data_IF_788190205686
#
_entry.id   IF_788190205686
#
_cell.length_a   1.000
_cell.length_b   1.000
_cell.length_c   1.000
_cell.angle_alpha   90.00
_cell.angle_beta   90.00
_cell.angle_gamma   90.00
#
_symmetry.space_group_name_H-M   'P 1'
#
loop_
_entity.id
_entity.type
_entity.pdbx_description
1 polymer ?
#
# COMPACT_ATOMS: atom_id res chain seq x y z
N UNK A 1 20.97 -14.55 -71.31
CA UNK A 1 21.72 -13.91 -69.98
C UNK A 1 23.20 -14.38 -69.51
N UNK A 2 23.26 -15.54 -68.82
CA UNK A 2 24.04 -16.35 -68.95
C UNK A 2 25.60 -15.97 -70.00
N UNK A 3 24.86 -16.24 -71.09
CA UNK A 3 26.22 -15.88 -72.14
C UNK A 3 27.03 -14.83 -72.39
N UNK A 4 25.82 -13.77 -71.79
CA UNK A 4 26.36 -12.44 -72.38
C UNK A 4 27.61 -12.27 -71.27
N UNK A 5 26.96 -12.79 -69.56
CA UNK A 5 28.30 -12.90 -68.81
C UNK A 5 29.33 -13.69 -69.12
N UNK A 6 29.26 -14.61 -69.13
CA UNK A 6 30.67 -15.46 -70.05
C UNK A 6 31.31 -14.91 -71.29
N UNK A 7 30.49 -13.99 -72.10
CA UNK A 7 31.91 -13.12 -72.95
C UNK A 7 32.54 -11.95 -72.35
N UNK A 8 31.77 -11.40 -71.19
CA UNK A 8 31.99 -9.80 -71.06
C UNK A 8 33.41 -10.59 -69.63
N UNK A 9 33.37 -12.19 -69.13
CA UNK A 9 34.41 -12.32 -67.94
C UNK A 9 35.53 -13.35 -68.98
N UNK A 10 35.53 -13.31 -70.28
CA UNK A 10 36.29 -13.58 -70.97
C UNK A 10 37.56 -13.20 -71.22
N UNK A 11 36.98 -11.75 -71.46
CA UNK A 11 37.63 -10.16 -72.22
C UNK A 11 39.13 -9.47 -71.31
N UNK A 12 38.83 -9.70 -69.47
CA UNK A 12 39.33 -9.58 -68.37
C UNK A 12 40.40 -10.33 -68.63
N UNK A 13 41.15 -11.15 -69.35
CA UNK A 13 42.43 -12.12 -69.33
C UNK A 13 42.60 -12.96 -67.99
N UNK A 14 41.51 -13.90 -67.66
CA UNK A 14 41.45 -14.76 -66.57
C UNK A 14 41.88 -16.22 -67.37
N UNK A 15 43.52 -16.26 -66.76
CA UNK A 15 43.87 -17.33 -67.67
C UNK A 15 43.69 -18.72 -67.48
N UNK A 16 42.71 -19.11 -66.33
CA UNK A 16 42.38 -20.53 -65.79
C UNK A 16 40.85 -20.54 -65.24
N UNK A 17 40.63 -21.49 -65.67
CA UNK A 17 39.40 -21.91 -65.32
C UNK A 17 38.93 -22.28 -63.48
N UNK A 18 39.73 -21.85 -62.63
CA UNK A 18 39.62 -22.26 -61.35
C UNK A 18 39.64 -20.59 -60.50
N UNK A 19 39.72 -19.57 -61.43
CA UNK A 19 39.83 -18.95 -60.78
C UNK A 19 38.15 -17.58 -60.77
N UNK A 20 37.68 -18.41 -62.66
CA UNK A 20 36.33 -17.98 -62.55
C UNK A 20 35.31 -18.93 -61.32
N UNK A 21 35.85 -19.94 -61.29
CA UNK A 21 34.52 -20.71 -60.36
C UNK A 21 34.86 -20.35 -58.72
N UNK A 22 36.24 -20.01 -58.35
CA UNK A 22 36.59 -19.16 -56.93
C UNK A 22 35.63 -17.94 -57.08
N UNK A 23 35.47 -16.88 -58.11
CA UNK A 23 34.64 -15.55 -58.48
C UNK A 23 33.34 -16.18 -58.05
N UNK A 24 32.60 -16.85 -58.83
CA UNK A 24 30.99 -17.21 -58.92
C UNK A 24 30.76 -17.56 -57.21
N UNK A 25 31.79 -18.86 -56.71
CA UNK A 25 31.47 -19.02 -55.61
C UNK A 25 31.27 -17.75 -54.51
N UNK A 26 32.54 -16.97 -54.61
CA UNK A 26 32.70 -15.63 -53.80
C UNK A 26 31.07 -15.07 -54.45
N UNK A 27 30.37 -14.54 -55.49
CA UNK A 27 28.97 -13.74 -55.48
C UNK A 27 28.20 -14.88 -54.98
N UNK A 28 28.07 -15.93 -54.83
CA UNK A 28 27.31 -17.07 -53.93
C UNK A 28 27.00 -17.19 -53.02
N UNK A 29 27.84 -17.60 -52.27
CA UNK A 29 28.18 -16.96 -50.53
C UNK A 29 28.04 -15.51 -50.49
N UNK A 30 28.12 -14.38 -50.86
CA UNK A 30 27.37 -13.18 -50.70
C UNK A 30 26.24 -12.77 -50.81
N UNK A 31 25.84 -13.51 -51.95
CA UNK A 31 24.16 -13.65 -52.32
C UNK A 31 23.39 -14.14 -50.77
N UNK A 32 23.88 -15.63 -50.32
CA UNK A 32 23.28 -16.06 -49.78
C UNK A 32 23.63 -15.01 -48.06
N UNK A 33 24.55 -14.76 -47.78
CA UNK A 33 24.88 -13.51 -46.82
C UNK A 33 24.02 -12.82 -46.75
N UNK A 34 23.91 -12.25 -48.02
CA UNK A 34 22.71 -10.68 -47.97
C UNK A 34 21.33 -11.45 -47.24
N UNK A 35 21.00 -12.58 -47.82
CA UNK A 35 19.43 -13.06 -47.40
C UNK A 35 19.70 -13.75 -46.40
N UNK A 36 20.67 -14.59 -45.52
CA UNK A 36 20.28 -14.51 -44.44
C UNK A 36 20.36 -13.32 -43.44
N UNK A 37 20.77 -12.28 -43.32
CA UNK A 37 21.13 -11.09 -42.85
C UNK A 37 19.63 -10.11 -42.94
N UNK A 38 19.01 -10.37 -44.20
CA UNK A 38 17.82 -9.88 -44.42
C UNK A 38 16.86 -10.89 -43.47
N UNK A 39 16.48 -11.90 -44.06
CA UNK A 39 15.74 -12.97 -42.62
C UNK A 39 16.04 -12.69 -41.29
N UNK A 40 16.89 -12.32 -40.76
CA UNK A 40 17.44 -12.10 -39.21
C UNK A 40 17.03 -10.66 -38.95
N UNK A 41 17.38 -9.64 -39.60
CA UNK A 41 16.76 -8.16 -39.79
C UNK A 41 15.10 -8.29 -39.22
N UNK A 42 14.47 -9.48 -39.95
CA UNK A 42 12.95 -9.61 -40.45
C UNK A 42 12.46 -10.33 -38.98
N UNK A 43 13.10 -11.01 -38.60
CA UNK A 43 12.94 -11.97 -37.24
C UNK A 43 13.31 -11.02 -36.26
N UNK A 44 14.34 -10.31 -35.67
CA UNK A 44 13.90 -9.77 -35.02
C UNK A 44 13.26 -8.89 -35.19
N UNK A 45 12.88 -7.44 -36.18
CA UNK A 45 11.71 -6.47 -36.29
C UNK A 45 10.34 -7.46 -35.44
N UNK A 46 10.17 -8.09 -36.29
CA UNK A 46 9.03 -9.62 -35.58
C UNK A 46 8.87 -9.75 -33.98
N UNK A 47 10.35 -10.33 -33.52
CA UNK A 47 10.10 -10.41 -32.02
C UNK A 47 10.19 -8.95 -31.07
N UNK A 48 10.97 -7.82 -31.53
CA UNK A 48 10.68 -5.88 -30.77
C UNK A 48 9.04 -5.72 -30.74
N UNK A 49 8.62 -6.24 -31.95
CA UNK A 49 6.69 -5.86 -32.05
C UNK A 49 5.53 -6.29 -31.28
N UNK A 50 6.59 -8.04 -30.94
CA UNK A 50 5.73 -8.58 -29.78
C UNK A 50 6.05 -8.24 -28.44
N UNK A 51 7.03 -8.23 -28.01
CA UNK A 51 8.07 -7.65 -27.09
C UNK A 51 7.48 -6.19 -26.78
N UNK A 52 7.48 -5.42 -27.51
CA UNK A 52 6.38 -4.01 -27.33
C UNK A 52 5.27 -4.35 -26.74
N UNK A 53 4.37 -4.80 -27.72
CA UNK A 53 3.12 -5.16 -27.35
C UNK A 53 2.83 -5.70 -25.97
N UNK A 54 3.28 -6.90 -25.68
CA UNK A 54 3.31 -7.26 -24.80
C UNK A 54 3.77 -6.24 -22.86
N UNK A 55 5.27 -5.78 -23.39
CA UNK A 55 5.52 -4.81 -22.22
C UNK A 55 3.84 -3.74 -22.26
N UNK A 56 3.76 -3.49 -22.95
CA UNK A 56 2.60 -2.62 -22.77
C UNK A 56 1.65 -2.98 -22.21
N UNK A 57 0.69 -4.28 -22.36
CA UNK A 57 -0.17 -4.88 -21.82
C UNK A 57 0.65 -4.99 -20.59
N UNK A 58 1.52 -5.51 -20.39
CA UNK A 58 1.64 -5.97 -18.63
C UNK A 58 1.98 -4.19 -17.82
N UNK A 59 2.32 -3.54 -18.43
CA UNK A 59 2.37 -1.91 -18.02
C UNK A 59 1.03 -1.69 -17.89
N UNK A 60 0.12 -1.67 -18.46
CA UNK A 60 -1.49 -1.23 -18.28
C UNK A 60 -2.10 -2.24 -16.84
N UNK A 61 -1.79 -3.69 -16.97
CA UNK A 61 -2.04 -4.29 -15.96
C UNK A 61 -1.43 -4.16 -14.66
N UNK A 62 -0.11 -3.47 -14.92
CA UNK A 62 0.60 -3.23 -13.27
C UNK A 62 -0.13 -1.97 -12.66
N UNK A 63 -0.48 -0.99 -14.04
CA UNK A 63 -1.39 0.15 -13.39
C UNK A 63 -2.37 -0.35 -12.82
N UNK A 64 -3.15 -1.00 -13.50
CA UNK A 64 -4.78 -1.68 -13.11
C UNK A 64 -4.84 -2.23 -12.00
N UNK A 65 -3.72 -3.25 -11.71
CA UNK A 65 -3.18 -3.79 -9.90
C UNK A 65 -3.29 -2.78 -9.28
N UNK A 66 -1.89 -1.71 -9.75
CA UNK A 66 -2.02 -0.79 -8.50
C UNK A 66 -3.40 0.10 -7.77
N UNK A 67 -4.21 0.47 -9.06
CA UNK A 67 -5.05 1.40 -8.92
C UNK A 67 -6.13 0.40 -7.85
N UNK A 68 -6.35 -0.88 -8.38
CA UNK A 68 -7.03 -1.48 -7.67
C UNK A 68 -6.88 -1.85 -6.19
N UNK A 69 -5.64 -2.12 -5.74
CA UNK A 69 -4.78 -2.12 -4.51
C UNK A 69 -5.00 -0.92 -3.74
N UNK A 70 -4.77 0.34 -4.33
CA UNK A 70 -5.34 1.69 -4.00
C UNK A 70 -6.39 2.28 -3.12
N UNK A 71 -7.44 1.21 -4.35
CA UNK A 71 -8.93 1.33 -3.90
C UNK A 71 -9.31 0.56 -2.54
N UNK A 72 -8.75 -0.43 -2.86
CA UNK A 72 -8.88 -1.45 -1.52
C UNK A 72 -8.39 -1.48 -0.24
N UNK A 73 -7.54 -0.46 -0.37
CA UNK A 73 -6.80 0.48 0.58
C UNK A 73 -7.18 1.06 0.86
N UNK A 74 -7.98 2.10 0.79
CA UNK A 74 -8.40 3.10 0.78
C UNK A 74 -10.06 2.57 1.59
N UNK A 75 -10.82 1.47 1.13
CA UNK A 75 -11.80 0.82 2.00
C UNK A 75 -11.73 0.27 2.66
N UNK A 76 -10.83 0.32 2.82
CA UNK A 76 -10.40 -0.71 4.40
C UNK A 76 -9.63 0.72 5.29
N UNK A 77 -9.13 1.81 5.06
CA UNK A 77 -8.50 2.78 5.84
C UNK A 77 -9.86 3.12 6.22
N UNK A 78 -11.50 3.47 5.68
CA UNK A 78 -12.59 3.96 5.67
C UNK A 78 -13.48 2.99 6.67
N UNK A 79 -13.05 1.95 6.61
CA UNK A 79 -13.90 0.89 7.32
C UNK A 79 -13.38 0.79 8.81
N UNK A 80 -12.00 0.87 9.07
CA UNK A 80 -11.30 0.82 9.97
C UNK A 80 -11.43 2.02 10.74
N UNK A 81 -11.86 3.40 10.04
CA UNK A 81 -11.79 4.61 10.74
C UNK A 81 -13.44 4.54 11.65
N UNK A 82 -14.09 4.01 10.67
CA UNK A 82 -15.64 3.36 11.08
C UNK A 82 -15.96 2.86 12.41
N UNK A 83 -14.91 1.89 12.43
CA UNK A 83 -14.91 0.92 13.86
C UNK A 83 -14.30 1.75 14.83
N UNK A 84 -12.87 2.64 14.72
CA UNK A 84 -12.44 3.45 15.74
C UNK A 84 -13.56 4.26 16.16
N UNK A 85 -14.24 4.52 14.90
CA UNK A 85 -14.90 5.81 15.92
C UNK A 85 -16.08 5.32 16.62
N UNK A 86 -16.55 4.05 16.41
CA UNK A 86 -18.15 3.58 16.77
C UNK A 86 -16.70 3.52 18.31
N UNK A 87 -16.13 2.72 18.46
CA UNK A 87 -14.98 2.70 19.51
C UNK A 87 -15.05 3.89 20.77
N UNK A 88 -14.42 4.71 20.04
CA UNK A 88 -14.33 6.24 20.60
C UNK A 88 -15.68 6.41 21.28
N UNK A 89 -16.76 6.77 20.25
CA UNK A 89 -18.44 7.09 21.03
C UNK A 89 -18.42 6.58 22.25
N UNK A 90 -18.61 5.28 21.62
CA UNK A 90 -19.06 3.57 23.06
C UNK A 90 -18.35 4.46 24.27
N UNK A 91 -16.75 4.65 24.01
CA UNK A 91 -16.07 4.52 25.49
C UNK A 91 -16.35 6.41 25.97
N UNK A 92 -16.93 6.96 25.80
CA UNK A 92 -17.17 8.07 25.62
C UNK A 92 -19.06 8.05 26.30
N UNK A 93 -19.51 7.46 25.83
CA UNK A 93 -21.27 7.59 26.20
C UNK A 93 -20.75 6.50 27.57
N UNK A 94 -19.97 5.53 27.45
CA UNK A 94 -19.88 4.77 29.19
C UNK A 94 -18.97 5.79 30.27
N UNK A 95 -18.26 6.78 29.99
CA UNK A 95 -17.71 7.83 30.49
C UNK A 95 -18.81 8.79 30.88
N UNK A 96 -19.83 9.44 30.29
CA UNK A 96 -20.79 10.38 30.40
C UNK A 96 -21.48 9.67 31.60
N UNK A 97 -22.33 8.20 30.99
CA UNK A 97 -23.35 7.62 31.55
C UNK A 97 -22.42 7.00 33.35
N UNK A 98 -21.24 7.17 33.43
CA UNK A 98 -20.90 6.53 34.91
C UNK A 98 -20.98 7.38 35.81
N UNK A 99 -21.54 8.90 35.64
CA UNK A 99 -22.37 9.27 36.85
C UNK A 99 -23.72 9.30 36.86
N UNK A 100 -24.13 7.98 36.46
CA UNK A 100 -25.86 7.29 36.77
C UNK A 100 -25.49 5.67 36.91
N UNK A 101 -23.89 4.90 36.32
CA UNK A 101 -24.16 3.81 36.37
C UNK A 101 -22.80 3.86 37.22
N UNK A 102 -23.06 2.20 37.89
CA UNK A 102 -22.24 1.44 38.78
C UNK A 102 -21.27 1.20 37.97
N UNK A 103 -19.36 1.57 39.05
CA UNK A 103 -18.06 1.47 37.96
C UNK A 103 -18.10 0.04 37.49
N UNK A 104 -18.67 -0.88 38.10
CA UNK A 104 -18.69 -1.70 36.86
C UNK A 104 -19.19 -2.22 35.42
N UNK A 105 -20.06 -1.22 35.38
CA UNK A 105 -20.09 -1.04 33.51
C UNK A 105 -18.68 -0.38 33.13
N UNK A 106 -17.55 0.66 33.68
CA UNK A 106 -16.38 0.97 33.23
C UNK A 106 -15.34 -0.26 33.17
N UNK A 107 -15.87 -1.11 34.14
CA UNK A 107 -14.36 -2.31 34.05
C UNK A 107 -14.29 -3.30 32.94
N UNK A 108 -15.66 -3.31 32.72
CA UNK A 108 -16.25 -3.92 31.17
C UNK A 108 -15.85 -3.66 30.14
N UNK A 109 -15.39 -2.35 30.26
CA UNK A 109 -14.78 -1.58 28.53
C UNK A 109 -13.57 -2.06 28.60
N UNK A 110 -12.95 -2.02 27.53
CA UNK A 110 -11.46 -2.72 27.10
C UNK A 110 -10.20 -1.71 27.21
N UNK A 111 -9.68 -1.97 27.95
CA UNK A 111 -8.50 -0.86 28.24
C UNK A 111 -7.15 -0.71 27.07
N UNK A 112 -7.16 -1.37 26.02
CA UNK A 112 -6.71 -1.34 24.87
C UNK A 112 -7.60 -0.95 23.51
N UNK A 113 -7.71 -0.11 22.48
CA UNK A 113 -8.03 -0.09 21.31
C UNK A 113 -7.81 -1.84 20.60
N UNK A 114 -7.09 -2.87 20.84
CA UNK A 114 -7.09 -4.08 20.10
C UNK A 114 -6.15 -4.42 18.89
N UNK A 115 -5.47 -2.95 18.63
CA UNK A 115 -4.51 -2.83 17.25
C UNK A 115 -3.20 -2.56 17.56
N UNK A 116 -2.57 -3.19 16.50
CA UNK A 116 -0.95 -3.30 16.57
C UNK A 116 -0.73 -2.05 15.98
N UNK A 117 0.44 -1.59 16.66
CA UNK A 117 1.46 -0.18 15.85
C UNK A 117 1.45 -0.13 14.47
N UNK A 118 1.67 -1.44 13.73
CA UNK A 118 2.18 -1.91 12.74
C UNK A 118 0.65 -1.25 12.10
N UNK A 119 -0.86 -2.22 12.35
CA UNK A 119 -1.73 -1.82 11.80
C UNK A 119 -2.34 -0.15 11.81
N UNK A 120 -1.90 0.24 12.92
CA UNK A 120 -2.58 1.45 13.17
C UNK A 120 -1.22 2.38 12.24
N UNK A 121 -0.22 2.08 11.91
CA UNK A 121 0.72 2.84 10.55
C UNK A 121 0.10 2.94 9.56
N UNK A 122 -0.34 1.81 9.22
CA UNK A 122 -0.77 1.47 7.97
C UNK A 122 -2.39 2.15 7.35
N UNK A 123 -3.01 2.63 8.49
CA UNK A 123 -4.34 2.77 8.10
C UNK A 123 -4.94 4.08 8.67
N UNK A 124 -3.91 4.39 9.55
CA UNK A 124 -4.16 5.89 10.35
C UNK A 124 -2.80 6.80 10.06
N UNK A 125 -3.53 8.22 10.13
CA UNK A 125 -2.46 9.04 10.34
C UNK A 125 -1.49 9.30 11.10
N UNK A 126 -0.25 9.60 11.38
CA UNK A 126 0.06 9.70 12.57
C UNK A 126 -0.17 10.72 13.85
N UNK A 127 -0.86 11.83 13.39
CA UNK A 127 -2.08 12.42 14.81
C UNK A 127 -3.17 11.56 14.90
N UNK A 128 -3.66 10.67 14.30
CA UNK A 128 -4.77 9.93 14.52
C UNK A 128 -4.05 8.87 15.57
N UNK A 129 -3.03 7.91 15.20
CA UNK A 129 -2.46 7.24 15.93
C UNK A 129 -2.18 7.48 17.59
N UNK A 130 -1.55 8.95 17.20
CA UNK A 130 -1.23 9.45 18.46
C UNK A 130 -2.35 9.71 19.65
N UNK A 131 -3.66 10.45 18.87
CA UNK A 131 -4.66 10.40 19.44
C UNK A 131 -5.35 9.25 20.38
N UNK A 132 -5.73 8.13 19.45
CA UNK A 132 -6.19 6.97 19.43
C UNK A 132 -5.08 6.18 20.87
N UNK A 133 -3.74 6.03 21.12
CA UNK A 133 -3.01 5.87 21.81
C UNK A 133 -3.15 6.86 23.02
N UNK A 134 -3.67 7.66 23.09
CA UNK A 134 -3.60 8.86 24.26
C UNK A 134 -4.90 8.82 24.91
N UNK A 135 -5.97 8.65 24.01
CA UNK A 135 -7.01 7.72 24.72
C UNK A 135 -7.28 6.91 25.46
N UNK A 136 -7.02 6.05 25.27
CA UNK A 136 -6.54 4.02 25.37
C UNK A 136 -5.74 4.47 26.74
N UNK A 137 -4.75 5.17 26.73
CA UNK A 137 -3.93 5.25 28.30
C UNK A 137 -4.31 6.08 28.97
N UNK A 138 -5.16 7.12 28.57
CA UNK A 138 -5.85 7.98 29.77
C UNK A 138 -6.39 7.02 30.32
N UNK A 139 -7.81 6.11 29.58
CA UNK A 139 -8.67 5.91 30.14
C UNK A 139 -8.33 4.85 30.83
N UNK A 140 -7.07 3.80 30.94
CA UNK A 140 -6.29 2.63 31.22
C UNK A 140 -6.08 3.45 33.00
N UNK A 141 -5.27 4.41 32.63
CA UNK A 141 -4.53 5.48 33.90
C UNK A 141 -5.89 5.14 34.65
N UNK A 142 -7.18 6.05 34.49
CA UNK A 142 -8.09 6.05 35.20
C UNK A 142 -8.66 5.53 35.56
N UNK A 143 -8.53 3.65 34.95
CA UNK A 143 -9.35 2.45 35.50
C UNK A 143 -8.60 2.03 36.47
N UNK A 144 -7.07 2.15 36.42
CA UNK A 144 -6.18 1.56 37.38
C UNK A 144 -6.29 2.20 38.69
N UNK A 145 -5.83 3.60 38.38
CA UNK A 145 -5.45 4.88 39.26
C UNK A 145 -6.66 4.90 40.49
N UNK A 146 -8.15 4.64 39.76
CA UNK A 146 -9.26 5.01 40.72
C UNK A 146 -10.15 3.85 40.93
N UNK A 147 -10.06 2.83 39.95
CA UNK A 147 -11.31 1.92 40.21
C UNK A 147 -10.49 0.30 40.11
N UNK A 148 -9.05 0.36 40.39
CA UNK A 148 -8.58 -1.15 41.33
C UNK A 148 -9.68 -1.54 41.98
N UNK A 149 -9.47 -3.28 42.38
CA UNK A 149 -9.92 -3.95 43.34
C UNK A 149 -9.24 -3.33 44.66
N UNK A 150 -8.10 -2.71 44.72
CA UNK A 150 -7.53 -2.68 45.99
C UNK A 150 -7.97 -1.42 46.59
N UNK A 151 -8.31 -0.63 45.80
CA UNK A 151 -8.74 1.14 46.56
C UNK A 151 -10.38 0.96 46.47
N UNK A 152 -10.94 -0.41 46.14
CA UNK A 152 -12.79 -0.61 46.81
C UNK A 152 -12.84 -1.24 48.01
N UNK A 153 -11.47 -1.96 48.71
CA UNK A 153 -11.68 -2.63 49.86
C UNK A 153 -11.13 -1.44 50.73
N UNK A 154 -10.42 -0.55 50.55
CA UNK A 154 -9.70 0.40 51.76
C UNK A 154 -10.12 1.64 51.89
N UNK A 155 -11.40 1.48 52.64
CA UNK A 155 -11.94 3.30 53.17
C UNK A 155 -11.41 4.28 54.05
N UNK A 156 -10.72 4.89 52.86
CA UNK A 156 -9.72 6.23 53.27
C UNK A 156 -10.24 6.84 51.92
N UNK A 157 -11.14 6.90 51.62
CA UNK A 157 -11.92 8.13 50.82
C UNK A 157 -11.32 9.20 51.30
N UNK A 158 -10.41 10.22 50.82
CA UNK A 158 -10.27 11.60 51.11
C UNK A 158 -10.84 12.70 49.73
N UNK A 159 -12.45 12.67 50.25
CA UNK A 159 -13.68 13.04 49.38
C UNK A 159 -13.26 14.63 48.97
N UNK A 160 -12.38 15.11 49.09
CA UNK A 160 -12.45 16.38 48.30
C UNK A 160 -11.27 16.69 47.67
N UNK A 161 -10.25 16.24 47.19
CA UNK A 161 -9.06 16.75 46.86
C UNK A 161 -9.31 15.15 45.56
N UNK A 162 -9.29 13.72 45.78
CA UNK A 162 -9.44 12.98 45.09
C UNK A 162 -11.03 13.24 44.20
N UNK A 163 -11.99 13.47 44.53
CA UNK A 163 -13.07 13.41 43.77
C UNK A 163 -12.52 14.93 42.77
N UNK A 164 -11.98 15.72 42.90
CA UNK A 164 -11.46 17.02 41.94
C UNK A 164 -10.40 16.34 41.15
N UNK A 165 -9.59 15.52 41.42
CA UNK A 165 -8.51 14.91 40.12
C UNK A 165 -9.37 13.81 39.93
N UNK A 166 -10.33 12.89 39.78
CA UNK A 166 -11.31 12.30 39.35
C UNK A 166 -12.14 12.79 38.48
N UNK A 167 -12.26 13.59 39.02
CA UNK A 167 -13.49 14.23 38.01
C UNK A 167 -12.64 15.28 36.83
N UNK A 168 -11.23 15.88 36.97
CA UNK A 168 -10.85 16.20 35.95
C UNK A 168 -10.14 15.08 35.47
N UNK A 169 -9.44 14.25 35.55
CA UNK A 169 -9.32 13.12 34.90
C UNK A 169 -10.15 12.28 33.76
N UNK A 170 -11.64 12.55 34.63
CA UNK A 170 -12.84 11.62 33.91
C UNK A 170 -13.54 12.67 32.60
N UNK A 171 -13.00 14.03 32.75
CA UNK A 171 -12.61 14.95 31.85
C UNK A 171 -12.19 15.19 30.68
N UNK A 172 -11.20 15.07 30.80
CA UNK A 172 -10.11 14.69 29.97
C UNK A 172 -10.02 13.47 29.33
N UNK A 173 -10.40 12.53 29.63
CA UNK A 173 -10.32 10.99 28.98
C UNK A 173 -11.88 11.44 28.15
N UNK A 174 -12.75 11.82 28.54
CA UNK A 174 -13.78 12.42 27.67
C UNK A 174 -13.50 13.30 26.51
N UNK A 175 -12.87 14.36 26.80
CA UNK A 175 -12.71 15.20 25.68
C UNK A 175 -11.37 14.82 25.01
N UNK A 176 -10.49 13.94 25.05
CA UNK A 176 -9.95 13.26 24.01
C UNK A 176 -10.43 12.59 23.30
N UNK A 177 -11.41 11.57 24.09
CA UNK A 177 -12.66 10.75 22.92
C UNK A 177 -13.11 11.58 22.14
N UNK A 178 -13.70 12.66 22.82
CA UNK A 178 -14.91 13.79 21.97
C UNK A 178 -13.79 13.99 20.72
N UNK A 179 -12.58 14.49 21.08
CA UNK A 179 -11.89 14.93 20.29
C UNK A 179 -11.64 13.74 18.91
N UNK A 180 -11.18 12.74 19.00
CA UNK A 180 -11.02 11.55 18.41
C UNK A 180 -12.00 11.18 17.46
N UNK A 181 -13.39 11.12 18.00
CA UNK A 181 -14.29 11.43 17.29
C UNK A 181 -14.64 12.42 16.55
N UNK A 182 -14.59 13.58 16.42
CA UNK A 182 -14.10 14.73 15.46
C UNK A 182 -13.38 14.56 14.52
N UNK A 183 -12.12 14.34 14.74
CA UNK A 183 -10.88 13.82 13.90
C UNK A 183 -11.24 13.03 13.11
N UNK A 184 -11.71 11.87 13.51
CA UNK A 184 -12.49 10.36 12.77
C UNK A 184 -13.94 10.94 11.66
N UNK A 185 -14.31 12.23 12.24
CA UNK A 185 -15.54 12.28 11.05
C UNK A 185 -15.29 13.51 10.15
N UNK A 186 -14.39 14.60 10.71
CA UNK A 186 -13.97 15.33 9.57
C UNK A 186 -13.13 14.88 8.82
N UNK A 187 -12.12 14.03 8.55
CA UNK A 187 -11.87 13.75 7.53
C UNK A 187 -12.62 12.50 6.23
N UNK A 188 -13.85 12.46 6.90
CA UNK A 188 -14.51 11.76 6.17
C UNK A 188 -15.31 13.08 5.01
N UNK A 189 -15.43 14.23 5.41
CA UNK A 189 -16.36 15.11 4.49
C UNK A 189 -15.11 16.35 3.39
N UNK A 190 -14.28 15.36 3.37
CA UNK A 190 -12.86 15.85 2.60
C UNK A 190 -12.34 15.17 1.90
N UNK A 191 -12.83 13.92 1.25
CA UNK A 191 -13.11 13.10 0.63
C UNK A 191 -13.83 12.88 -0.71
#
# INVERSE_FOLDING_TARGET
MLDLLLFYLKEIGLKDTTDLFITFLGVVVTGIGIIVTGVFSWLLWKATQQTNKLAEANHELAVAISNEQRQEHQRLKERYRTEMWKKAVKLRYTLESTNQFSYKVLLEEPLSHEFSDEFLGKYFDESEQFLIDSVWATFKNYIEEYWSDDHIVLGRYNSRKVDSDITEMHNHCSSLADQLSKTLLENDENV
#
